data_IF_578834853333
#
_entry.id   IF_578834853333
#
_cell.length_a   1.000
_cell.length_b   1.000
_cell.length_c   1.000
_cell.angle_alpha   90.00
_cell.angle_beta   90.00
_cell.angle_gamma   90.00
#
_symmetry.space_group_name_H-M   'P 1'
#
loop_
_entity.id
_entity.type
_entity.pdbx_description
1 polymer ?
#
# COMPACT_ATOMS: atom_id res chain seq x y z
N UNK A 1 9.24 -9.12 -9.52
CA UNK A 1 8.84 -9.20 -8.16
C UNK A 1 7.82 -10.37 -8.35
N UNK A 2 7.80 -11.09 -6.65
CA UNK A 2 6.23 -12.00 -6.14
C UNK A 2 5.87 -11.33 -4.88
N UNK A 3 4.11 -11.17 -5.52
CA UNK A 3 3.54 -11.01 -4.15
C UNK A 3 2.43 -11.96 -3.80
N UNK A 4 2.24 -12.26 -3.18
CA UNK A 4 1.43 -13.22 -1.84
C UNK A 4 0.45 -12.63 -1.54
N UNK A 5 -0.69 -13.02 -1.43
CA UNK A 5 -1.44 -12.37 -0.11
C UNK A 5 -2.37 -13.84 0.11
N UNK A 6 -2.65 -14.00 1.30
CA UNK A 6 -2.91 -15.49 1.79
C UNK A 6 -4.50 -14.61 2.81
N UNK A 7 -5.75 -15.28 2.28
CA UNK A 7 -7.24 -14.76 2.81
C UNK A 7 -7.80 -15.91 3.39
N UNK A 8 -8.46 -16.19 3.98
CA UNK A 8 -9.18 -17.19 4.55
C UNK A 8 -8.85 -18.72 3.60
N UNK A 9 -7.91 -19.12 3.80
CA UNK A 9 -7.80 -20.47 2.74
C UNK A 9 -7.39 -20.62 1.31
N UNK A 10 -6.99 -19.45 0.97
CA UNK A 10 -7.10 -19.22 -0.71
C UNK A 10 -5.86 -18.16 -0.55
N UNK A 11 -4.57 -18.86 -1.17
CA UNK A 11 -3.59 -18.05 -1.56
C UNK A 11 -3.33 -17.60 -2.93
N UNK A 12 -3.57 -15.99 -3.29
CA UNK A 12 -3.42 -15.36 -4.42
C UNK A 12 -2.31 -15.24 -5.22
N UNK A 13 -1.21 -15.55 -5.64
CA UNK A 13 0.01 -15.01 -5.92
C UNK A 13 0.19 -14.37 -7.35
N UNK A 14 0.82 -13.18 -7.04
CA UNK A 14 1.12 -12.42 -8.54
C UNK A 14 2.75 -12.14 -8.88
N UNK A 15 2.74 -12.99 -10.21
CA UNK A 15 4.29 -12.63 -10.75
C UNK A 15 3.73 -11.47 -11.16
N UNK A 16 5.32 -10.68 -10.85
CA UNK A 16 5.24 -9.21 -11.64
C UNK A 16 6.87 -9.42 -12.25
N UNK A 17 6.36 -8.93 -13.63
CA UNK A 17 7.70 -9.12 -14.75
C UNK A 17 8.03 -7.58 -14.58
N UNK A 18 8.72 -7.27 -15.31
CA UNK A 18 9.91 -5.95 -14.82
C UNK A 18 8.79 -4.70 -15.23
N UNK A 19 8.27 -4.52 -16.24
CA UNK A 19 7.29 -3.50 -16.69
C UNK A 19 5.85 -3.22 -15.45
N UNK A 20 5.40 -4.52 -15.09
CA UNK A 20 4.21 -4.61 -13.72
C UNK A 20 5.08 -4.41 -12.45
N UNK A 21 6.40 -4.20 -11.94
CA UNK A 21 7.25 -3.92 -11.42
C UNK A 21 7.18 -2.32 -11.05
N UNK A 22 7.58 -1.46 -11.86
CA UNK A 22 7.46 -0.02 -12.27
C UNK A 22 6.14 0.37 -11.66
N UNK A 23 5.23 0.15 -12.88
CA UNK A 23 3.47 -0.12 -12.76
C UNK A 23 3.12 0.03 -11.34
N UNK A 24 3.14 -1.19 -10.42
CA UNK A 24 2.97 -1.12 -9.09
C UNK A 24 3.75 -0.11 -7.80
N UNK A 25 4.89 -0.02 -8.51
CA UNK A 25 5.46 0.86 -7.95
C UNK A 25 4.85 2.27 -8.03
N UNK A 26 4.62 2.96 -9.08
CA UNK A 26 3.61 3.95 -9.68
C UNK A 26 2.10 3.86 -8.67
N UNK A 27 1.68 2.78 -8.84
CA UNK A 27 0.16 2.67 -8.25
C UNK A 27 0.76 2.45 -6.68
N UNK A 28 1.24 2.06 -5.98
CA UNK A 28 1.76 1.71 -4.84
C UNK A 28 2.25 2.76 -4.19
N UNK A 29 2.76 3.85 -5.40
CA UNK A 29 3.48 5.59 -3.96
C UNK A 29 2.77 6.06 -3.62
N UNK A 30 3.24 6.69 -2.17
CA UNK A 30 2.49 7.14 -1.16
C UNK A 30 1.33 8.71 -2.57
N UNK A 31 2.09 9.38 -3.39
CA UNK A 31 1.23 10.22 -4.20
C UNK A 31 0.07 9.51 -4.76
N UNK A 32 0.18 8.45 -5.75
CA UNK A 32 -1.26 7.67 -6.18
C UNK A 32 -1.50 7.75 -5.42
N UNK A 33 -1.39 6.84 -4.51
CA UNK A 33 -2.52 6.18 -3.18
C UNK A 33 -3.28 7.19 -2.59
N UNK A 34 -2.50 8.60 -2.57
CA UNK A 34 -3.02 9.48 -1.59
C UNK A 34 -4.24 9.95 -2.96
N UNK A 35 -3.87 10.30 -4.33
CA UNK A 35 -4.89 10.95 -5.37
C UNK A 35 -5.97 10.37 -5.86
N UNK A 36 -5.52 8.50 -5.97
CA UNK A 36 -6.88 7.44 -5.69
C UNK A 36 -7.80 7.33 -4.72
N UNK A 37 -7.61 7.23 -3.34
CA UNK A 37 -8.12 6.95 -2.24
C UNK A 37 -8.73 8.64 -1.67
N UNK A 38 -8.21 9.42 -2.14
CA UNK A 38 -8.29 10.94 -1.54
C UNK A 38 -7.80 10.60 -0.16
N UNK A 39 -7.20 10.63 0.30
CA UNK A 39 -6.70 10.74 1.10
C UNK A 39 -5.33 11.35 1.21
N UNK A 40 -5.27 12.63 2.52
CA UNK A 40 -3.53 13.58 2.29
C UNK A 40 -2.54 12.38 2.37
N UNK A 41 -1.64 13.23 1.72
CA UNK A 41 0.03 12.31 1.50
C UNK A 41 0.33 12.46 2.84
N UNK A 42 0.37 13.32 3.60
CA UNK A 42 0.89 13.66 4.76
C UNK A 42 0.82 12.45 5.82
N UNK A 43 -0.38 12.07 5.99
CA UNK A 43 -1.08 11.00 6.35
C UNK A 43 -0.61 9.73 5.73
N UNK A 44 -0.41 9.70 4.83
CA UNK A 44 -0.08 8.48 4.36
C UNK A 44 1.47 8.24 4.30
N UNK A 45 2.19 9.25 4.35
CA UNK A 45 3.79 9.44 4.62
C UNK A 45 4.07 9.20 5.87
N UNK A 46 3.40 9.56 6.68
CA UNK A 46 3.56 9.21 8.55
C UNK A 46 3.28 7.95 8.43
N UNK A 47 2.57 7.43 8.25
CA UNK A 47 2.23 6.15 8.44
C UNK A 47 3.21 5.29 7.96
N UNK A 48 3.46 5.31 6.65
CA UNK A 48 4.53 5.08 5.47
C UNK A 48 6.17 4.92 6.27
N UNK A 49 6.40 6.18 6.75
CA UNK A 49 8.10 6.36 6.94
C UNK A 49 8.12 6.62 8.56
N UNK A 50 6.91 6.95 9.05
CA UNK A 50 7.16 7.16 11.05
C UNK A 50 6.75 5.33 11.31
N UNK A 51 5.96 4.94 11.10
CA UNK A 51 5.26 3.28 11.51
C UNK A 51 5.60 2.17 10.88
N UNK A 52 6.86 2.62 9.74
CA UNK A 52 7.41 1.56 8.77
C UNK A 52 6.33 0.28 8.10
N UNK A 53 5.08 1.34 7.89
CA UNK A 53 3.79 0.83 7.42
C UNK A 53 3.66 0.36 5.54
N UNK A 54 3.93 -0.88 5.28
CA UNK A 54 3.49 -0.65 3.79
C UNK A 54 2.27 0.13 3.16
N UNK A 55 3.01 0.88 1.84
CA UNK A 55 1.52 1.58 1.74
C UNK A 55 0.21 1.28 1.32
N UNK A 56 -0.24 -0.12 0.88
CA UNK A 56 -1.51 -0.38 1.06
C UNK A 56 -2.23 -0.68 2.38
N UNK A 57 -1.11 -1.24 3.50
CA UNK A 57 -1.52 -1.41 4.47
C UNK A 57 -1.44 0.23 5.64
N UNK A 58 -0.91 1.53 5.11
CA UNK A 58 -1.37 2.39 5.32
C UNK A 58 -2.37 3.12 4.77
N UNK A 59 -2.47 3.02 3.62
CA UNK A 59 -3.76 3.27 3.51
C UNK A 59 -5.52 2.73 4.03
N UNK A 60 -5.30 1.33 4.14
CA UNK A 60 -6.57 0.39 5.08
C UNK A 60 -6.31 0.30 6.26
N UNK A 61 -5.42 1.49 6.93
CA UNK A 61 -5.43 2.09 8.81
C UNK A 61 -6.40 2.69 8.50
N UNK A 62 -7.28 2.92 9.31
CA UNK A 62 -8.24 3.59 9.88
C UNK A 62 -7.24 4.38 11.19
N UNK A 63 -7.37 6.09 11.03
CA UNK A 63 -6.56 6.49 12.79
C UNK A 63 -8.35 6.34 13.31
N UNK A 64 -7.90 5.23 14.04
CA UNK A 64 -8.11 5.00 15.40
C UNK A 64 -7.74 6.23 16.26
N UNK A 65 -8.30 7.23 16.57
CA UNK A 65 -8.38 8.19 18.00
C UNK A 65 -8.24 7.18 18.91
N UNK A 66 -6.88 6.68 19.47
CA UNK A 66 -7.09 5.74 21.01
C UNK A 66 -5.46 7.13 21.19
N UNK A 67 -6.24 8.05 22.55
CA UNK A 67 -5.23 8.27 23.31
C UNK A 67 -3.61 8.21 23.58
#
# INVERSE_FOLDING_TARGET
>A
MKITFETSGKTVTWNLDGDDEEVLKQVLNITGCARVFNVSRDVIAHRVYRKKMPVLLALATEESEQD
#
